data_IF_332558640559
#
_entry.id   IF_332558640559
#
_cell.length_a   1.000
_cell.length_b   1.000
_cell.length_c   1.000
_cell.angle_alpha   90.00
_cell.angle_beta   90.00
_cell.angle_gamma   90.00
#
_symmetry.space_group_name_H-M   'P 1'
#
loop_
_entity.id
_entity.type
_entity.pdbx_description
1 polymer ?
#
# COMPACT_ATOMS: atom_id res chain seq x y z
N UNK A 1 38.40 21.13 7.98
CA UNK A 1 37.07 22.08 8.04
C UNK A 1 36.82 22.02 6.72
N UNK A 2 37.20 22.40 5.37
CA UNK A 2 36.92 21.96 4.00
C UNK A 2 36.09 21.21 3.72
N UNK A 3 35.76 20.19 4.60
CA UNK A 3 34.90 19.11 4.04
C UNK A 3 33.35 19.62 4.44
N UNK A 4 32.96 20.30 5.43
CA UNK A 4 31.89 20.90 5.84
C UNK A 4 31.25 21.98 4.76
N UNK A 5 32.26 22.41 3.74
CA UNK A 5 31.47 23.18 2.57
C UNK A 5 30.76 22.69 1.83
N UNK A 6 31.19 21.39 1.88
CA UNK A 6 30.32 20.24 0.81
C UNK A 6 29.55 19.51 1.21
N UNK A 7 29.52 18.69 2.83
CA UNK A 7 28.54 18.58 3.23
C UNK A 7 27.25 19.47 3.92
N UNK A 8 27.62 20.47 4.22
CA UNK A 8 26.49 21.36 4.05
C UNK A 8 25.35 21.48 2.94
N UNK A 9 25.51 21.83 1.82
CA UNK A 9 25.17 22.05 0.98
C UNK A 9 24.16 20.65 0.35
N UNK A 10 25.52 19.77 0.39
CA UNK A 10 24.80 18.41 -0.02
C UNK A 10 23.37 17.79 1.26
N UNK A 11 23.71 17.87 2.39
CA UNK A 11 22.85 17.91 3.36
C UNK A 11 21.62 18.25 2.86
N UNK A 12 21.40 19.60 3.06
CA UNK A 12 20.27 20.42 2.20
C UNK A 12 19.48 20.03 1.38
N UNK A 13 20.51 19.84 0.39
CA UNK A 13 19.11 19.08 -1.21
C UNK A 13 19.42 17.74 -0.83
N UNK A 14 20.21 17.16 -0.08
CA UNK A 14 19.17 15.87 0.10
C UNK A 14 17.91 15.97 1.18
N UNK A 15 17.63 16.88 1.77
CA UNK A 15 16.42 17.26 2.70
C UNK A 15 15.63 17.55 2.02
N UNK A 16 15.66 18.61 1.15
CA UNK A 16 14.91 19.26 0.07
C UNK A 16 14.50 17.84 -0.86
N UNK A 17 15.23 16.80 -1.19
CA UNK A 17 14.89 15.73 -2.21
C UNK A 17 14.16 14.81 -1.06
N UNK A 18 14.23 14.64 0.33
CA UNK A 18 13.30 13.87 0.84
C UNK A 18 11.95 14.61 1.10
N UNK A 19 11.74 15.51 0.81
CA UNK A 19 10.99 16.88 0.93
C UNK A 19 10.01 16.56 0.29
N UNK A 20 10.70 16.75 -1.24
CA UNK A 20 10.00 17.08 -2.47
C UNK A 20 9.27 15.08 -2.74
N UNK A 21 10.21 14.39 -2.41
CA UNK A 21 9.75 13.02 -2.73
C UNK A 21 8.25 12.48 -1.91
N UNK A 22 8.50 13.69 -0.38
CA UNK A 22 7.07 12.99 0.66
C UNK A 22 5.48 14.09 0.56
N UNK A 23 6.06 14.85 -0.19
CA UNK A 23 5.13 15.97 -0.33
C UNK A 23 4.36 15.18 -1.95
N UNK A 24 5.44 14.90 -2.82
CA UNK A 24 4.74 13.98 -4.43
C UNK A 24 3.72 13.06 -3.53
N UNK A 25 4.63 12.33 -2.72
CA UNK A 25 3.67 10.81 -2.25
C UNK A 25 1.98 11.51 -1.20
N UNK A 26 2.69 12.38 -0.71
CA UNK A 26 1.28 13.02 0.07
C UNK A 26 0.43 13.09 -1.07
N UNK A 27 0.31 14.39 -2.08
CA UNK A 27 -0.31 14.45 -2.90
C UNK A 27 -0.56 13.53 -3.99
N UNK A 28 0.33 12.51 -3.58
CA UNK A 28 -0.38 11.76 -5.02
C UNK A 28 -1.40 10.29 -4.32
N UNK A 29 -1.83 10.44 -3.04
CA UNK A 29 -3.22 10.19 -2.28
C UNK A 29 -2.99 8.52 -2.05
N UNK A 30 -2.03 8.36 -2.08
CA UNK A 30 -1.48 7.14 -1.23
C UNK A 30 -1.75 6.82 0.23
N UNK A 31 -2.67 7.62 1.11
CA UNK A 31 -3.25 7.41 1.96
C UNK A 31 -4.80 7.09 1.87
N UNK A 32 -5.15 6.73 0.76
CA UNK A 32 -6.59 6.55 0.47
C UNK A 32 -6.88 5.22 0.18
N UNK A 33 -5.42 4.85 0.08
CA UNK A 33 -5.36 2.96 -0.19
C UNK A 33 -5.55 2.24 1.24
N UNK A 34 -4.90 3.04 2.14
CA UNK A 34 -4.79 2.63 3.81
C UNK A 34 -6.14 2.56 4.21
N UNK A 35 -6.92 3.62 3.97
CA UNK A 35 -8.53 3.48 4.72
C UNK A 35 -9.23 2.53 4.18
N UNK A 36 -9.22 2.14 3.00
CA UNK A 36 -10.17 0.98 2.38
C UNK A 36 -9.46 -0.40 2.91
N UNK A 37 -7.86 -0.12 3.31
CA UNK A 37 -7.50 -1.73 3.68
C UNK A 37 -7.65 -2.00 5.21
N UNK A 38 -7.43 -0.69 5.97
CA UNK A 38 -7.79 -0.85 7.28
C UNK A 38 -9.29 -1.36 7.85
N UNK A 39 -10.47 -1.06 6.81
CA UNK A 39 -11.71 -1.11 6.75
C UNK A 39 -12.16 -3.22 6.45
N UNK A 40 -11.05 -3.60 5.90
CA UNK A 40 -10.79 -5.10 5.14
C UNK A 40 -10.36 -5.56 6.71
N UNK A 41 -9.48 -5.34 7.59
CA UNK A 41 -8.94 -5.97 8.62
C UNK A 41 -9.89 -5.81 10.00
N UNK A 42 -10.71 -4.88 9.68
CA UNK A 42 -11.59 -4.70 10.83
C UNK A 42 -13.39 -5.44 10.60
N UNK A 43 -13.08 -5.56 9.13
CA UNK A 43 -14.62 -6.44 9.05
C UNK A 43 -13.79 -8.09 9.12
N UNK A 44 -14.02 -8.65 10.23
CA UNK A 44 -14.13 -10.31 10.34
C UNK A 44 -15.24 -10.61 8.91
N UNK A 45 -14.52 -11.83 7.96
CA UNK A 45 -15.30 -12.18 7.06
C UNK A 45 -16.67 -12.94 7.43
N UNK A 46 -17.67 -11.88 7.09
CA UNK A 46 -18.98 -12.66 7.66
C UNK A 46 -19.57 -13.10 6.16
N UNK A 47 -19.47 -14.36 5.71
CA UNK A 47 -19.79 -14.97 4.58
C UNK A 47 -18.36 -15.00 3.69
N UNK A 48 -18.33 -16.68 3.42
CA UNK A 48 -18.89 -17.63 3.31
C UNK A 48 -17.65 -18.47 3.64
N UNK A 49 -17.97 -18.96 5.20
CA UNK A 49 -18.15 -20.55 5.17
C UNK A 49 -19.80 -21.12 4.37
N UNK A 50 -18.90 -22.27 4.01
CA UNK A 50 -19.89 -23.26 3.29
C UNK A 50 -20.38 -23.15 2.17
N UNK A 51 -20.25 -22.74 0.66
CA UNK A 51 -21.10 -23.57 0.02
C UNK A 51 -20.08 -24.45 -0.72
N UNK A 52 -20.11 -25.99 -0.86
CA UNK A 52 -19.51 -26.82 -1.56
C UNK A 52 -19.85 -26.26 -3.02
N UNK A 53 -18.87 -26.62 -4.04
CA UNK A 53 -18.90 -26.22 -5.21
C UNK A 53 -20.04 -27.98 -5.77
N UNK A 54 -21.33 -27.67 -5.26
CA UNK A 54 -22.21 -28.88 -5.67
C UNK A 54 -22.95 -28.90 -7.30
N UNK A 55 -22.23 -27.78 -8.14
CA UNK A 55 -22.92 -27.88 -9.44
C UNK A 55 -21.69 -27.69 -10.31
N UNK A 56 -20.81 -28.96 -10.67
CA UNK A 56 -20.42 -29.34 -11.59
C UNK A 56 -19.53 -30.84 -10.89
N UNK A 57 -20.84 -31.75 -10.53
CA UNK A 57 -20.60 -33.21 -11.18
C UNK A 57 -21.58 -33.49 -11.93
N UNK A 58 -21.13 -33.18 -12.78
CA UNK A 58 -22.01 -33.53 -14.23
C UNK A 58 -22.37 -34.98 -13.74
N UNK A 59 -23.73 -35.59 -13.48
CA UNK A 59 -24.13 -37.26 -13.91
C UNK A 59 -23.18 -37.71 -15.55
N UNK A 60 -22.58 -38.24 -14.84
CA UNK A 60 -22.00 -39.01 -16.55
C UNK A 60 -23.13 -40.24 -16.42
N UNK A 61 -23.69 -39.93 -17.42
CA UNK A 61 -24.39 -41.27 -17.84
C UNK A 61 -23.35 -41.45 -18.75
N UNK A 62 -23.26 -42.86 -18.47
CA UNK A 62 -22.82 -44.09 -19.64
C UNK A 62 -22.73 -45.37 -18.20
#
# INVERSE_FOLDING_TARGET
>A
MEILYVLIPVSVLLVLAILAVLGWAVNSGQFEDIEQEGLRVLQPQEQADGQPDERNVEPHQE
#
